data_IF_653354692518
#
_entry.id   IF_653354692518
#
_cell.length_a   1.000
_cell.length_b   1.000
_cell.length_c   1.000
_cell.angle_alpha   90.00
_cell.angle_beta   90.00
_cell.angle_gamma   90.00
#
_symmetry.space_group_name_H-M   'P 1'
#
loop_
_entity.id
_entity.type
_entity.pdbx_description
1 polymer ?
#
# COMPACT_ATOMS: atom_id res chain seq x y z
N UNK A 1 45.02 -10.97 46.56
CA UNK A 1 45.11 -10.33 45.44
C UNK A 1 45.33 -10.99 44.33
N UNK A 2 44.10 -11.70 43.88
CA UNK A 2 43.97 -12.01 42.44
C UNK A 2 42.44 -11.73 42.07
N UNK A 3 42.43 -10.18 42.04
CA UNK A 3 41.67 -9.14 41.08
C UNK A 3 41.57 -10.08 39.30
N UNK A 4 40.39 -10.79 38.77
CA UNK A 4 40.32 -10.92 37.50
C UNK A 4 38.61 -12.10 37.49
N UNK A 5 37.78 -11.40 37.10
CA UNK A 5 37.52 -10.86 36.05
C UNK A 5 36.15 -9.89 35.77
N UNK A 6 36.47 -8.99 35.62
CA UNK A 6 35.32 -8.01 35.03
C UNK A 6 34.55 -8.13 33.78
N UNK A 7 33.05 -7.75 33.85
CA UNK A 7 32.67 -7.94 32.43
C UNK A 7 31.64 -9.09 32.43
N UNK A 8 30.55 -9.10 33.22
CA UNK A 8 29.03 -9.41 32.43
C UNK A 8 28.10 -8.26 32.83
N UNK A 9 28.40 -7.21 32.52
CA UNK A 9 27.33 -5.98 32.53
C UNK A 9 26.02 -6.86 32.10
N UNK A 10 24.92 -7.58 32.68
CA UNK A 10 23.67 -8.15 32.14
C UNK A 10 22.59 -7.41 31.91
N UNK A 11 22.94 -5.92 31.41
CA UNK A 11 22.29 -5.07 30.62
C UNK A 11 22.60 -5.80 29.10
N UNK A 12 21.94 -6.91 29.10
CA UNK A 12 21.73 -7.38 27.68
C UNK A 12 20.80 -6.62 27.03
N UNK A 13 21.23 -5.43 26.57
CA UNK A 13 20.26 -4.85 25.42
C UNK A 13 19.18 -5.74 24.85
N UNK A 14 18.12 -5.75 25.24
CA UNK A 14 17.12 -6.40 23.92
C UNK A 14 16.84 -5.63 23.75
N UNK A 15 17.36 -5.21 22.69
CA UNK A 15 17.23 -4.66 21.36
C UNK A 15 15.44 -4.99 20.87
N UNK A 16 14.83 -3.69 21.40
CA UNK A 16 13.55 -4.73 20.65
C UNK A 16 12.94 -4.51 19.44
N UNK A 17 13.64 -5.30 18.21
CA UNK A 17 14.10 -4.97 17.29
C UNK A 17 11.98 -5.34 17.22
N UNK A 18 11.49 -4.32 16.30
CA UNK A 18 10.16 -5.10 15.95
C UNK A 18 10.07 -6.01 15.21
N UNK A 19 9.24 -6.90 15.44
CA UNK A 19 9.01 -8.15 15.08
C UNK A 19 9.19 -8.37 13.52
N UNK A 20 9.64 -8.86 12.41
CA UNK A 20 9.49 -8.73 11.28
C UNK A 20 7.75 -9.08 10.94
N UNK A 21 6.78 -8.62 9.68
CA UNK A 21 5.48 -9.02 9.82
C UNK A 21 5.43 -10.50 9.38
N UNK A 22 4.21 -10.94 9.93
CA UNK A 22 4.04 -12.06 9.67
C UNK A 22 4.03 -12.33 8.09
N UNK A 23 4.11 -13.00 7.50
CA UNK A 23 3.55 -13.84 6.14
C UNK A 23 1.64 -13.63 5.98
N UNK A 24 1.34 -13.50 7.29
CA UNK A 24 -0.51 -12.98 6.87
C UNK A 24 -0.27 -11.88 6.90
N UNK A 25 0.26 -10.92 7.81
CA UNK A 25 0.22 -9.47 7.64
C UNK A 25 0.42 -8.89 6.49
N UNK A 26 1.88 -9.15 5.49
CA UNK A 26 1.95 -8.72 4.68
C UNK A 26 0.86 -9.47 3.11
N UNK A 27 0.38 -10.30 3.34
CA UNK A 27 -0.97 -10.69 2.94
C UNK A 27 -2.26 -9.58 2.55
N UNK A 28 -2.03 -9.84 3.94
CA UNK A 28 -3.58 -8.52 4.50
C UNK A 28 -3.43 -6.83 3.69
N UNK A 29 -2.15 -6.68 3.82
CA UNK A 29 -1.69 -4.89 3.09
C UNK A 29 -1.70 -5.39 2.05
N UNK A 30 -1.15 -6.67 1.09
CA UNK A 30 -1.68 -6.43 -0.14
C UNK A 30 -2.63 -6.42 -1.01
N UNK A 31 -3.87 -7.33 0.11
CA UNK A 31 -5.05 -7.12 -0.32
C UNK A 31 -6.20 -5.80 0.11
N UNK A 32 -5.69 -5.38 0.80
CA UNK A 32 -5.67 -3.83 1.45
C UNK A 32 -5.61 -3.18 0.45
N UNK A 33 -4.00 -2.53 -0.10
CA UNK A 33 -4.34 -1.60 -1.24
C UNK A 33 -5.02 -2.31 -2.46
N UNK A 34 -4.43 -3.52 -3.19
CA UNK A 34 -5.90 -4.24 -4.34
C UNK A 34 -6.67 -3.64 -4.41
N UNK A 35 -7.60 -3.92 -2.97
CA UNK A 35 -8.80 -3.23 -2.51
C UNK A 35 -9.25 -1.81 -2.82
N UNK A 36 -8.42 -1.23 -2.70
CA UNK A 36 -8.24 0.75 -2.88
C UNK A 36 -8.06 0.73 -4.05
N UNK A 37 -6.69 0.36 -4.79
CA UNK A 37 -6.88 0.20 -6.24
C UNK A 37 -7.93 0.20 -6.67
N UNK A 38 -8.91 -1.23 -6.53
CA UNK A 38 -9.80 -0.86 -7.20
C UNK A 38 -11.23 -0.39 -6.70
N UNK A 39 -11.15 0.08 -5.26
CA UNK A 39 -12.00 1.36 -5.09
C UNK A 39 -11.77 2.27 -5.70
N UNK A 40 -10.53 3.18 -6.77
CA UNK A 40 -9.96 4.17 -7.19
C UNK A 40 -10.73 4.12 -8.52
N UNK A 41 -10.94 2.87 -9.21
CA UNK A 41 -11.30 2.61 -10.35
C UNK A 41 -12.50 2.39 -10.44
N UNK A 42 -13.54 2.28 -9.99
CA UNK A 42 -14.85 2.81 -9.70
C UNK A 42 -15.29 4.34 -9.75
N UNK A 43 -14.37 4.80 -9.51
CA UNK A 43 -14.66 6.75 -9.18
C UNK A 43 -14.75 7.36 -10.65
N UNK A 44 -15.20 8.52 -10.98
CA UNK A 44 -15.62 8.95 -12.28
C UNK A 44 -14.10 9.78 -12.67
N UNK A 45 -14.00 10.01 -13.63
CA UNK A 45 -12.63 10.41 -14.27
C UNK A 45 -12.38 11.52 -13.93
N UNK A 46 -13.74 12.77 -13.24
CA UNK A 46 -13.48 14.08 -12.98
C UNK A 46 -12.86 13.85 -11.47
N UNK A 47 -13.42 12.78 -10.50
CA UNK A 47 -12.68 13.11 -8.80
C UNK A 47 -10.87 12.21 -9.17
N UNK A 48 -10.94 11.22 -10.29
CA UNK A 48 -9.45 10.92 -10.56
C UNK A 48 -8.21 12.06 -10.91
N UNK A 49 -8.69 13.05 -11.69
CA UNK A 49 -8.04 14.18 -11.78
C UNK A 49 -7.83 14.81 -10.54
N UNK A 50 -8.50 14.94 -9.82
CA UNK A 50 -8.25 15.32 -8.71
C UNK A 50 -7.65 14.71 -7.26
N UNK A 51 -7.31 13.68 -7.65
CA UNK A 51 -5.95 12.83 -6.68
C UNK A 51 -4.84 13.09 -7.24
N UNK A 52 -4.09 12.64 -5.85
CA UNK A 52 -2.60 12.85 -5.68
C UNK A 52 -2.13 11.30 -6.93
N UNK A 53 -2.40 11.22 -8.10
CA UNK A 53 -1.81 9.97 -8.40
C UNK A 53 -1.08 9.96 -9.69
N UNK A 54 -0.14 9.46 -8.89
CA UNK A 54 1.24 9.55 -10.76
C UNK A 54 0.76 9.12 -12.29
N UNK A 55 1.14 9.45 -12.54
CA UNK A 55 0.42 9.64 -14.26
C UNK A 55 0.53 8.33 -14.89
N UNK A 56 1.35 7.10 -14.61
CA UNK A 56 1.26 5.92 -14.75
C UNK A 56 -0.07 5.36 -13.63
N UNK A 57 0.00 5.18 -12.74
CA UNK A 57 -1.30 4.71 -12.12
C UNK A 57 -2.84 5.74 -12.63
N UNK A 58 -3.02 6.59 -12.78
CA UNK A 58 -3.72 7.11 -13.94
C UNK A 58 -4.60 7.01 -15.09
N UNK A 59 -3.24 6.56 -16.04
CA UNK A 59 -3.46 5.81 -17.44
C UNK A 59 -3.74 4.68 -17.03
N UNK A 60 -3.07 3.65 -16.12
CA UNK A 60 -3.66 2.31 -15.62
C UNK A 60 -4.93 2.27 -15.21
N UNK A 61 -5.53 3.24 -14.53
CA UNK A 61 -6.96 3.37 -13.80
C UNK A 61 -8.38 3.70 -15.78
N UNK A 62 -7.31 4.76 -16.32
CA UNK A 62 -8.47 4.99 -17.25
C UNK A 62 -8.42 3.79 -18.24
N UNK A 63 -7.35 3.30 -18.47
CA UNK A 63 -6.70 1.97 -18.79
C UNK A 63 -8.67 0.53 -18.74
N UNK A 64 -8.35 0.39 -17.40
CA UNK A 64 -9.45 -0.54 -16.64
C UNK A 64 -10.62 -0.26 -16.97
N UNK A 65 -10.90 1.59 -16.65
CA UNK A 65 -12.46 1.76 -17.19
C UNK A 65 -13.02 1.57 -18.52
N UNK A 66 -12.00 1.64 -19.57
CA UNK A 66 -11.98 1.44 -21.07
C UNK A 66 -12.13 -0.31 -21.30
N UNK A 67 -11.71 -1.00 -20.67
CA UNK A 67 -11.20 -2.48 -21.36
C UNK A 67 -13.16 -2.88 -20.61
N UNK A 68 -13.37 -3.84 -21.25
CA UNK A 68 -14.52 -5.21 -21.09
C UNK A 68 -14.08 -5.86 -19.35
N UNK A 69 -15.68 -5.87 -18.78
CA UNK A 69 -15.14 -6.42 -17.76
C UNK A 69 -15.28 -8.13 -17.53
N UNK A 70 -13.86 -8.58 -18.28
CA UNK A 70 -13.70 -9.88 -18.76
C UNK A 70 -12.13 -10.30 -17.97
N UNK A 71 -11.81 -11.01 -18.36
CA UNK A 71 -10.42 -11.31 -17.86
C UNK A 71 -9.35 -10.52 -17.71
N UNK A 72 -9.32 -9.20 -18.98
CA UNK A 72 -8.34 -8.26 -19.23
C UNK A 72 -9.10 -7.13 -18.12
N UNK A 73 -10.03 -7.03 -17.63
CA UNK A 73 -10.13 -6.20 -16.20
C UNK A 73 -9.51 -6.54 -14.81
N UNK A 74 -9.31 -8.06 -15.09
CA UNK A 74 -8.87 -8.51 -13.93
C UNK A 74 -7.42 -8.60 -13.77
N UNK A 75 -7.09 -8.73 -15.09
CA UNK A 75 -5.64 -8.46 -15.16
C UNK A 75 -5.24 -6.80 -14.91
N UNK A 76 -5.92 -6.20 -15.47
CA UNK A 76 -5.27 -4.46 -15.01
C UNK A 76 -5.72 -3.85 -13.62
N UNK A 77 -6.78 -4.29 -12.94
CA UNK A 77 -6.57 -4.49 -11.62
C UNK A 77 -5.66 -4.72 -10.87
N UNK A 78 -5.24 -6.11 -11.04
CA UNK A 78 -3.93 -6.99 -10.55
C UNK A 78 -2.75 -6.05 -10.96
N UNK A 79 -2.67 -5.44 -12.64
CA UNK A 79 -1.33 -4.31 -12.34
C UNK A 79 -1.58 -2.87 -11.76
N UNK A 80 -2.91 -2.14 -11.66
CA UNK A 80 -2.85 -1.32 -10.43
C UNK A 80 -2.90 -2.07 -9.13
N UNK A 81 -2.96 -2.97 -8.68
CA UNK A 81 -2.44 -3.13 -7.08
C UNK A 81 -1.35 -3.59 -6.78
N UNK A 82 -0.21 -4.05 -8.36
CA UNK A 82 1.07 -4.13 -8.19
C UNK A 82 2.04 -2.65 -8.33
N UNK A 83 1.05 -1.44 -8.63
CA UNK A 83 1.34 -0.09 -9.24
C UNK A 83 1.53 0.34 -7.37
N UNK A 84 0.28 0.02 -6.64
CA UNK A 84 -0.10 0.67 -5.36
C UNK A 84 1.25 0.46 -4.63
N UNK A 85 1.47 -0.78 -4.59
CA UNK A 85 2.46 -1.83 -3.62
C UNK A 85 3.88 -1.10 -4.04
N UNK A 86 4.25 0.08 -4.98
CA UNK A 86 5.28 0.15 -5.30
C UNK A 86 4.96 2.18 -5.03
N UNK A 87 4.28 2.68 -4.75
CA UNK A 87 4.16 3.85 -3.88
C UNK A 87 4.44 4.14 -2.65
N UNK A 88 5.10 5.60 -2.58
CA UNK A 88 5.31 5.70 -1.04
C UNK A 88 3.89 5.68 0.57
N UNK A 89 4.04 4.94 0.86
CA UNK A 89 3.29 5.29 2.40
C UNK A 89 2.32 6.70 2.19
N UNK A 90 3.51 7.79 2.32
CA UNK A 90 2.50 9.13 1.86
C UNK A 90 1.66 9.51 0.28
N UNK A 91 1.79 8.48 -0.62
CA UNK A 91 1.24 8.74 -1.30
C UNK A 91 -0.53 7.79 -0.93
N UNK A 92 -0.31 6.57 -1.06
CA UNK A 92 -0.97 6.03 -0.44
C UNK A 92 -2.04 6.63 0.49
N UNK A 93 -1.85 7.12 1.70
CA UNK A 93 -2.47 7.65 2.57
C UNK A 93 -3.11 9.05 2.32
N UNK A 94 -2.29 9.59 1.28
CA UNK A 94 -3.30 10.83 0.25
C UNK A 94 -4.17 10.49 -0.43
N UNK A 95 -4.26 8.95 -1.25
CA UNK A 95 -5.06 8.15 -2.16
C UNK A 95 -6.10 8.16 -1.14
N UNK A 96 -5.51 7.48 -0.20
CA UNK A 96 -7.04 6.84 1.08
C UNK A 96 -8.39 8.03 1.54
N UNK A 97 -7.36 9.54 1.63
CA UNK A 97 -7.88 10.54 2.59
C UNK A 97 -8.83 11.15 0.92
N UNK A 98 -8.61 11.15 -0.17
CA UNK A 98 -8.85 11.61 -1.28
C UNK A 98 -10.04 10.63 -1.41
N UNK A 99 -9.98 9.64 -1.25
CA UNK A 99 -11.21 8.69 -1.30
C UNK A 99 -11.95 8.72 -0.48
N UNK A 100 -12.12 8.82 1.52
CA UNK A 100 -12.77 8.81 2.06
C UNK A 100 -13.92 10.00 1.54
N UNK A 101 -13.27 11.53 1.25
CA UNK A 101 -13.59 12.95 0.98
C UNK A 101 -14.55 12.83 -0.03
N UNK A 102 -14.96 11.78 -1.01
CA UNK A 102 -15.48 11.16 -2.08
C UNK A 102 -16.58 10.72 -2.23
N UNK A 103 -16.22 9.82 -0.89
CA UNK A 103 -17.75 9.06 -0.19
C UNK A 103 -18.57 9.32 0.50
N UNK A 104 -18.29 10.46 0.93
CA UNK A 104 -19.42 11.43 1.75
C UNK A 104 -20.37 12.63 0.97
N UNK A 105 -20.57 12.74 0.22
CA UNK A 105 -20.81 13.27 -0.89
C UNK A 105 -22.28 12.45 -1.57
#
# INVERSE_FOLDING_TARGET
MTQNDPFFDDESYEMESPRPPSKSQLKREATALQSLGEAVVKLSATQLKQMPLSDELLAAVKAAQAMPQRGAHKRQLQFIGKLMRGLDEAEVEGIRTALAAFRTK
#
